data_IF_366129355416
#
_entry.id   IF_366129355416
#
_cell.length_a   1.000
_cell.length_b   1.000
_cell.length_c   1.000
_cell.angle_alpha   90.00
_cell.angle_beta   90.00
_cell.angle_gamma   90.00
#
_symmetry.space_group_name_H-M   'P 1'
#
loop_
_entity.id
_entity.type
_entity.pdbx_description
1 polymer ?
#
# COMPACT_ATOMS: atom_id res chain seq x y z
N UNK A 1 -16.52 -48.31 -43.74
CA UNK A 1 -16.43 -47.01 -44.67
C UNK A 1 -16.97 -45.99 -43.64
N UNK A 2 -15.81 -45.04 -42.95
CA UNK A 2 -16.15 -43.81 -42.31
C UNK A 2 -16.50 -42.91 -43.17
N UNK A 3 -17.69 -41.76 -43.28
CA UNK A 3 -17.57 -40.47 -43.43
C UNK A 3 -17.04 -39.35 -43.27
N UNK A 4 -15.72 -39.02 -43.53
CA UNK A 4 -15.22 -37.81 -43.16
C UNK A 4 -16.28 -36.76 -43.73
N UNK A 5 -16.59 -35.93 -42.48
CA UNK A 5 -16.93 -34.14 -42.85
C UNK A 5 -16.26 -33.48 -42.95
N UNK A 6 -15.79 -33.16 -44.29
CA UNK A 6 -14.67 -31.44 -44.18
C UNK A 6 -15.68 -30.78 -44.55
N UNK A 7 -15.35 -30.04 -43.49
CA UNK A 7 -15.20 -28.44 -42.77
C UNK A 7 -14.26 -27.34 -43.38
N UNK A 8 -14.70 -26.74 -44.35
CA UNK A 8 -13.99 -25.69 -44.86
C UNK A 8 -13.32 -24.38 -43.49
N UNK A 9 -11.97 -24.01 -43.59
CA UNK A 9 -11.38 -23.22 -42.75
C UNK A 9 -11.59 -22.14 -43.27
N UNK A 10 -12.38 -21.08 -42.84
CA UNK A 10 -12.41 -19.43 -43.24
C UNK A 10 -11.45 -19.06 -42.61
N UNK A 11 -11.00 -18.08 -43.42
CA UNK A 11 -9.47 -17.25 -43.20
C UNK A 11 -9.67 -15.82 -42.36
N UNK A 12 -9.59 -15.66 -41.36
CA UNK A 12 -9.84 -14.06 -40.81
C UNK A 12 -8.88 -13.07 -41.39
N UNK A 13 -10.03 -11.92 -42.10
CA UNK A 13 -9.80 -10.59 -42.50
C UNK A 13 -9.36 -9.79 -41.79
N UNK A 14 -7.81 -8.63 -42.11
CA UNK A 14 -7.28 -7.83 -41.22
C UNK A 14 -7.57 -6.59 -42.36
N UNK A 15 -7.74 -6.03 -40.67
CA UNK A 15 -8.31 -4.04 -41.07
C UNK A 15 -9.21 -3.91 -40.92
N UNK A 16 -9.84 -3.59 -39.21
CA UNK A 16 -10.49 -2.30 -39.23
C UNK A 16 -9.87 -1.04 -38.93
N UNK A 17 -9.77 0.58 -38.83
CA UNK A 17 -9.42 1.42 -38.35
C UNK A 17 -9.15 1.54 -36.83
N UNK A 18 -8.31 1.54 -36.27
CA UNK A 18 -8.07 1.77 -34.85
C UNK A 18 -8.83 3.01 -34.30
N UNK A 19 -9.68 3.30 -33.40
CA UNK A 19 -10.38 4.39 -33.18
C UNK A 19 -9.39 5.17 -31.95
N UNK A 20 -8.65 6.78 -32.15
CA UNK A 20 -8.20 7.68 -31.79
C UNK A 20 -8.90 7.58 -30.29
N UNK A 21 -7.77 6.97 -29.35
CA UNK A 21 -7.89 7.09 -28.04
C UNK A 21 -8.41 8.32 -27.19
N UNK A 22 -8.36 9.55 -28.06
CA UNK A 22 -8.38 10.86 -27.34
C UNK A 22 -9.49 11.43 -26.74
N UNK A 23 -10.77 11.17 -27.85
CA UNK A 23 -12.11 11.71 -27.41
C UNK A 23 -12.91 10.91 -26.04
N UNK A 24 -12.20 10.03 -25.56
CA UNK A 24 -12.62 9.22 -24.00
C UNK A 24 -12.71 9.66 -22.95
N UNK A 25 -11.40 10.57 -22.82
CA UNK A 25 -10.77 10.88 -21.77
C UNK A 25 -11.58 12.54 -21.38
N UNK A 26 -12.28 13.04 -21.95
CA UNK A 26 -12.60 14.20 -22.02
C UNK A 26 -14.26 14.04 -21.25
N UNK A 27 -14.53 13.37 -21.64
CA UNK A 27 -15.82 12.65 -21.36
C UNK A 27 -16.87 12.26 -20.02
N UNK A 28 -15.00 11.12 -19.76
CA UNK A 28 -15.03 11.24 -18.28
C UNK A 28 -14.85 12.21 -17.52
N UNK A 29 -14.01 13.29 -18.02
CA UNK A 29 -13.77 14.16 -17.16
C UNK A 29 -15.01 15.14 -16.58
N UNK A 30 -15.99 15.67 -17.66
CA UNK A 30 -17.03 15.94 -17.32
C UNK A 30 -17.78 15.56 -16.52
N UNK A 31 -18.29 13.76 -16.18
CA UNK A 31 -18.93 13.07 -15.93
C UNK A 31 -18.72 13.31 -14.43
N UNK A 32 -17.43 12.95 -14.17
CA UNK A 32 -16.75 12.72 -12.88
C UNK A 32 -17.07 14.39 -12.32
N UNK A 33 -16.55 15.74 -12.80
CA UNK A 33 -17.07 16.65 -12.23
C UNK A 33 -18.17 17.27 -12.16
N UNK A 34 -19.45 16.61 -12.83
CA UNK A 34 -20.76 16.53 -12.51
C UNK A 34 -21.28 15.85 -11.73
N UNK A 35 -20.55 14.42 -11.25
CA UNK A 35 -20.65 13.90 -10.26
C UNK A 35 -20.41 14.52 -8.74
N UNK A 36 -19.25 14.96 -8.51
CA UNK A 36 -18.43 15.80 -7.68
C UNK A 36 -19.92 16.85 -6.93
N UNK A 37 -20.54 17.91 -7.89
CA UNK A 37 -21.21 18.56 -7.86
C UNK A 37 -22.50 18.26 -7.72
N UNK A 38 -22.71 16.88 -7.75
CA UNK A 38 -24.35 16.40 -7.40
C UNK A 38 -23.64 16.05 -5.98
N UNK A 39 -22.79 15.79 -5.55
CA UNK A 39 -22.59 15.28 -4.29
C UNK A 39 -22.24 16.10 -3.29
N UNK A 40 -21.26 17.26 -3.21
CA UNK A 40 -21.81 18.47 -2.81
C UNK A 40 -23.15 19.07 -2.97
N UNK A 41 -23.62 19.76 -3.66
CA UNK A 41 -25.30 20.08 -3.45
C UNK A 41 -26.00 18.67 -2.72
N UNK A 42 -25.76 17.48 -2.43
CA UNK A 42 -26.51 16.63 -1.24
C UNK A 42 -26.31 16.51 0.17
N UNK A 43 -24.81 17.05 -0.11
CA UNK A 43 -23.75 17.30 1.75
C UNK A 43 -24.60 18.43 2.11
N UNK A 44 -24.59 19.76 1.45
CA UNK A 44 -25.19 20.65 1.67
C UNK A 44 -27.23 21.06 2.08
N UNK A 45 -27.42 20.22 1.48
CA UNK A 45 -28.60 19.97 1.57
C UNK A 45 -28.62 18.90 3.32
N UNK A 46 -28.10 17.71 3.01
CA UNK A 46 -28.23 17.02 4.20
C UNK A 46 -27.33 18.04 5.96
N UNK A 47 -26.69 18.31 5.60
CA UNK A 47 -26.38 19.36 6.64
C UNK A 47 -27.07 21.01 6.55
N UNK A 48 -28.10 20.52 7.35
CA UNK A 48 -28.53 22.34 6.96
C UNK A 48 -27.88 23.43 7.66
N UNK A 49 -27.27 24.21 7.10
CA UNK A 49 -26.19 25.21 7.58
C UNK A 49 -26.51 26.03 8.79
N UNK A 50 -26.40 25.45 10.16
CA UNK A 50 -26.65 26.46 11.02
C UNK A 50 -26.02 27.57 11.08
N UNK A 51 -26.58 28.89 10.86
CA UNK A 51 -26.26 30.40 10.33
C UNK A 51 -27.18 30.89 10.53
N UNK A 52 -27.52 31.25 11.90
CA UNK A 52 -28.39 32.80 11.91
C UNK A 52 -28.19 32.77 13.76
N UNK A 53 -27.24 33.87 13.91
CA UNK A 53 -27.17 34.59 15.17
C UNK A 53 -28.22 35.19 15.94
N UNK A 54 -27.58 35.26 17.37
CA UNK A 54 -28.42 35.90 18.09
C UNK A 54 -28.24 35.45 19.34
N UNK A 55 -27.58 36.36 20.26
CA UNK A 55 -26.95 36.87 21.50
C UNK A 55 -27.96 36.69 22.74
N UNK A 56 -27.86 35.95 23.92
CA UNK A 56 -28.22 36.03 25.21
C UNK A 56 -28.44 34.99 25.08
N UNK A 57 -28.47 34.34 27.38
CA UNK A 57 -28.27 34.71 27.76
C UNK A 57 -28.15 33.49 29.13
N UNK A 58 -27.44 34.38 29.84
CA UNK A 58 -27.02 33.76 31.06
C UNK A 58 -27.72 32.06 32.30
N UNK A 59 -27.48 31.12 32.45
CA UNK A 59 -27.82 31.19 34.26
C UNK A 59 -26.92 29.14 33.90
N UNK A 60 -25.93 29.11 34.31
CA UNK A 60 -25.66 28.63 36.25
C UNK A 60 -26.50 27.42 36.21
N UNK A 61 -25.35 26.23 36.71
CA UNK A 61 -24.84 26.01 38.27
C UNK A 61 -23.73 25.32 38.42
N UNK A 62 -22.09 25.63 38.87
CA UNK A 62 -21.22 25.27 39.55
C UNK A 62 -21.66 24.34 40.86
N UNK A 63 -20.79 23.66 41.17
CA UNK A 63 -19.87 23.34 42.04
C UNK A 63 -18.89 22.19 41.97
N UNK A 64 -17.53 21.94 41.52
CA UNK A 64 -16.22 21.54 42.49
C UNK A 64 -16.69 19.66 42.32
N UNK A 65 -15.32 18.83 42.40
CA UNK A 65 -14.27 19.51 42.90
C UNK A 65 -12.86 18.00 42.28
N UNK A 66 -12.27 18.83 41.70
CA UNK A 66 -11.15 17.92 41.42
C UNK A 66 -10.00 18.26 41.05
N UNK A 67 -8.96 18.93 42.01
CA UNK A 67 -7.77 19.16 41.90
C UNK A 67 -7.16 18.32 41.96
N UNK A 68 -6.02 18.04 40.90
CA UNK A 68 -4.51 17.42 40.44
C UNK A 68 -3.80 18.75 39.70
N UNK A 69 -3.05 18.88 40.29
CA UNK A 69 -1.62 19.65 39.80
C UNK A 69 -0.95 19.44 38.24
N UNK A 70 -0.43 19.87 37.52
CA UNK A 70 0.10 19.68 36.32
C UNK A 70 1.88 19.55 37.11
N UNK A 71 2.73 18.68 36.72
CA UNK A 71 4.19 18.50 36.67
C UNK A 71 4.83 18.72 35.58
N UNK A 72 5.33 20.40 35.56
CA UNK A 72 6.28 20.59 34.73
C UNK A 72 7.74 20.60 34.64
N UNK A 73 8.63 19.78 34.28
CA UNK A 73 10.19 19.63 33.80
C UNK A 73 10.31 18.78 33.12
N UNK A 74 11.06 18.61 31.71
CA UNK A 74 12.16 19.94 31.57
C UNK A 74 12.60 19.11 30.08
N UNK A 75 12.97 20.25 29.25
CA UNK A 75 13.29 19.50 27.42
C UNK A 75 14.76 19.13 27.45
N UNK A 76 14.67 18.36 25.97
CA UNK A 76 15.46 17.72 25.66
C UNK A 76 16.68 19.31 24.60
N UNK A 77 17.54 19.32 25.35
CA UNK A 77 18.68 20.76 25.03
C UNK A 77 18.49 20.32 23.50
N UNK A 78 19.15 21.43 22.80
CA UNK A 78 19.34 21.85 21.14
C UNK A 78 21.24 22.25 21.32
N UNK A 79 21.82 21.52 20.92
CA UNK A 79 22.85 21.83 20.08
C UNK A 79 23.58 19.85 19.91
N UNK A 80 24.37 19.99 19.05
CA UNK A 80 24.66 20.44 17.42
C UNK A 80 25.33 19.86 16.30
N UNK A 81 25.38 20.35 15.09
CA UNK A 81 26.69 19.61 14.17
C UNK A 81 27.57 20.34 14.43
N UNK A 82 28.43 19.97 14.53
CA UNK A 82 30.05 20.64 14.19
C UNK A 82 30.61 20.08 12.85
N UNK A 83 30.18 20.54 11.93
CA UNK A 83 31.22 20.46 10.63
C UNK A 83 32.75 20.97 10.65
N UNK A 84 34.19 20.14 10.32
CA UNK A 84 35.22 20.52 10.11
C UNK A 84 35.75 19.04 9.95
N UNK A 85 36.95 19.12 9.11
CA UNK A 85 37.33 19.86 8.47
C UNK A 85 37.60 19.64 6.97
N UNK A 86 37.59 19.88 6.00
CA UNK A 86 38.90 20.24 4.69
C UNK A 86 40.13 20.31 5.37
N UNK A 87 41.10 19.57 4.67
CA UNK A 87 42.78 19.88 4.74
C UNK A 87 43.59 18.76 3.83
N UNK A 88 43.36 19.21 2.84
CA UNK A 88 44.27 19.16 1.96
C UNK A 88 45.60 19.01 2.49
N UNK A 89 46.44 18.17 1.66
CA UNK A 89 47.55 17.54 1.75
C UNK A 89 48.33 16.72 0.62
N UNK A 90 48.45 17.48 -0.60
CA UNK A 90 49.69 16.86 -1.50
C UNK A 90 50.90 17.46 -1.42
N UNK A 91 51.56 16.82 -1.33
CA UNK A 91 53.12 16.76 -2.92
C UNK A 91 53.26 15.49 -2.70
N UNK A 92 53.47 14.58 -4.20
CA UNK A 92 54.46 14.41 -4.78
C UNK A 92 55.71 14.00 -3.91
N UNK A 93 55.94 12.30 -4.17
CA UNK A 93 57.30 12.01 -4.24
C UNK A 93 57.08 10.43 -5.48
N UNK A 94 57.38 10.80 -6.85
CA UNK A 94 58.37 9.92 -7.47
C UNK A 94 59.65 10.23 -7.61
N UNK A 95 60.63 8.87 -7.47
CA UNK A 95 60.91 8.39 -8.22
C UNK A 95 60.99 6.95 -8.74
N UNK A 96 60.61 6.38 -9.65
CA UNK A 96 61.23 5.26 -10.66
C UNK A 96 62.02 4.35 -9.85
N UNK A 97 61.68 2.92 -9.97
CA UNK A 97 62.40 1.97 -9.77
C UNK A 97 61.54 0.89 -10.96
N UNK A 98 62.35 -0.10 -11.74
CA UNK A 98 62.18 -0.52 -13.36
C UNK A 98 61.59 -1.81 -13.27
N UNK A 99 61.02 -2.18 -13.99
CA UNK A 99 60.42 -3.38 -14.28
C UNK A 99 60.63 -4.70 -13.80
N UNK A 100 59.80 -5.83 -12.95
CA UNK A 100 59.82 -7.00 -13.05
C UNK A 100 58.81 -7.83 -13.61
N UNK A 101 58.91 -8.63 -14.51
CA UNK A 101 58.24 -9.14 -15.01
C UNK A 101 58.33 -10.84 -14.46
N UNK A 102 56.89 -11.19 -13.97
CA UNK A 102 56.52 -12.45 -13.88
C UNK A 102 55.01 -12.25 -13.47
N UNK A 103 54.74 -13.54 -14.09
CA UNK A 103 53.15 -13.77 -14.47
C UNK A 103 52.84 -14.83 -13.23
N UNK A 104 52.26 -13.96 -13.01
CA UNK A 104 50.81 -14.86 -11.37
C UNK A 104 49.68 -14.38 -12.08
N UNK A 105 48.84 -14.93 -13.22
CA UNK A 105 47.57 -15.23 -13.25
C UNK A 105 46.70 -14.99 -12.36
N UNK A 106 45.47 -14.34 -12.38
CA UNK A 106 44.78 -14.05 -10.94
C UNK A 106 44.37 -15.95 -11.20
N UNK A 107 44.51 -16.42 -10.07
CA UNK A 107 43.77 -17.54 -10.22
C UNK A 107 42.45 -17.87 -10.18
N UNK A 108 41.99 -18.66 -11.01
CA UNK A 108 40.53 -18.77 -12.34
C UNK A 108 39.81 -18.32 -11.05
N UNK A 109 38.87 -17.06 -11.36
CA UNK A 109 37.60 -17.11 -11.43
C UNK A 109 36.88 -18.51 -11.18
N UNK A 110 36.19 -19.20 -10.36
CA UNK A 110 35.84 -20.40 -10.29
C UNK A 110 34.52 -19.97 -11.11
N UNK A 111 34.25 -20.94 -11.78
CA UNK A 111 33.30 -20.20 -12.83
C UNK A 111 31.71 -20.16 -11.99
N UNK A 112 31.18 -19.24 -12.18
CA UNK A 112 29.98 -18.47 -11.16
C UNK A 112 29.06 -19.75 -11.71
N UNK A 113 29.07 -20.46 -10.64
CA UNK A 113 27.62 -21.77 -10.73
C UNK A 113 26.54 -20.77 -10.95
N UNK A 114 25.38 -21.64 -11.74
CA UNK A 114 24.17 -21.78 -12.70
C UNK A 114 23.22 -20.41 -11.33
N UNK A 115 23.52 -19.76 -11.27
CA UNK A 115 22.11 -19.08 -10.39
C UNK A 115 21.08 -19.86 -10.27
N UNK A 116 20.68 -20.26 -9.21
CA UNK A 116 19.71 -21.33 -9.26
C UNK A 116 18.21 -19.68 -9.65
N UNK A 117 17.06 -20.43 -10.33
CA UNK A 117 16.12 -19.30 -10.53
C UNK A 117 15.60 -19.18 -8.76
N UNK A 118 15.27 -17.93 -8.65
CA UNK A 118 14.62 -17.67 -7.93
C UNK A 118 13.01 -18.48 -8.02
N UNK A 119 12.80 -18.89 -6.43
CA UNK A 119 10.72 -19.03 -6.67
C UNK A 119 10.35 -17.81 -6.90
N UNK A 120 8.90 -17.55 -8.09
CA UNK A 120 8.32 -16.33 -7.94
C UNK A 120 7.43 -16.74 -6.76
N UNK A 121 7.22 -15.53 -6.27
CA UNK A 121 6.41 -15.00 -4.95
C UNK A 121 4.94 -15.64 -5.45
N UNK A 122 4.03 -15.96 -3.95
CA UNK A 122 2.84 -16.02 -4.49
C UNK A 122 2.22 -16.32 -2.61
N UNK A 123 1.06 -16.00 -2.79
CA UNK A 123 0.35 -15.94 -1.51
C UNK A 123 -0.36 -17.50 -1.22
N UNK A 124 0.05 -18.55 -0.48
CA UNK A 124 -0.63 -19.74 -0.45
C UNK A 124 -1.80 -19.60 0.14
N UNK A 125 -2.17 -19.32 1.37
CA UNK A 125 -3.14 -18.64 2.30
C UNK A 125 -3.06 -17.48 2.70
N UNK A 126 -4.80 -16.80 2.76
CA UNK A 126 -4.95 -15.78 3.28
C UNK A 126 -6.14 -15.47 3.80
N UNK A 127 -6.95 -15.40 4.82
CA UNK A 127 -7.93 -15.26 5.72
C UNK A 127 -7.87 -14.33 6.72
N UNK A 128 -9.17 -14.43 6.90
CA UNK A 128 -9.79 -13.48 7.74
C UNK A 128 -11.08 -13.94 8.71
N UNK A 129 -11.05 -13.88 10.20
CA UNK A 129 -11.49 -14.68 11.25
C UNK A 129 -12.12 -13.37 12.42
N UNK A 130 -13.53 -13.30 12.24
CA UNK A 130 -14.30 -13.65 11.71
C UNK A 130 -14.25 -12.76 10.26
N UNK A 131 -14.63 -13.75 8.83
CA UNK A 131 -14.72 -13.09 7.65
C UNK A 131 -16.48 -12.10 7.94
N UNK A 132 -16.98 -12.37 8.51
CA UNK A 132 -18.39 -11.75 8.74
C UNK A 132 -18.22 -10.92 10.30
N UNK A 133 -18.54 -9.72 10.37
CA UNK A 133 -18.53 -9.22 11.57
C UNK A 133 -20.04 -8.64 11.66
N UNK A 134 -20.74 -9.07 12.83
CA UNK A 134 -22.03 -7.92 13.03
C UNK A 134 -22.09 -6.77 14.05
N UNK A 135 -22.65 -5.89 13.34
CA UNK A 135 -22.80 -4.35 13.95
C UNK A 135 -24.22 -4.42 14.98
N UNK A 136 -25.27 -5.37 14.92
CA UNK A 136 -25.91 -5.27 15.69
C UNK A 136 -26.92 -3.62 15.98
N UNK A 137 -27.16 -3.06 14.64
CA UNK A 137 -27.82 -1.92 14.13
C UNK A 137 -27.02 -0.59 14.57
N UNK A 138 -25.77 -0.83 15.01
CA UNK A 138 -24.49 0.44 15.44
C UNK A 138 -23.24 0.45 14.28
N UNK A 139 -23.74 1.59 13.28
CA UNK A 139 -22.91 2.02 12.35
C UNK A 139 -22.00 2.69 12.85
N UNK A 140 -21.77 3.10 13.99
CA UNK A 140 -20.61 4.29 14.57
C UNK A 140 -19.50 2.82 15.15
N UNK A 141 -19.82 1.52 15.59
CA UNK A 141 -19.11 0.68 16.21
C UNK A 141 -17.90 0.11 14.91
N UNK A 142 -17.00 -0.17 16.14
CA UNK A 142 -15.66 -1.02 15.35
C UNK A 142 -15.58 -2.12 15.63
N UNK A 143 -14.94 -2.70 15.31
CA UNK A 143 -15.23 -4.49 15.34
C UNK A 143 -13.83 -5.15 15.27
N UNK A 144 -13.31 -5.85 15.76
CA UNK A 144 -12.06 -6.59 15.96
C UNK A 144 -12.08 -8.26 14.78
N UNK A 145 -10.66 -7.92 14.00
CA UNK A 145 -10.76 -9.55 12.73
C UNK A 145 -9.27 -9.40 13.09
N UNK A 146 -8.97 -11.19 13.21
CA UNK A 146 -7.86 -10.94 13.02
C UNK A 146 -7.55 -12.10 11.69
N UNK A 147 -6.74 -11.68 10.95
CA UNK A 147 -5.93 -11.99 9.77
C UNK A 147 -4.82 -13.17 10.07
N UNK A 148 -4.64 -14.08 8.91
CA UNK A 148 -3.65 -15.16 8.79
C UNK A 148 -3.36 -15.20 7.07
N UNK A 149 -1.82 -15.54 7.31
CA UNK A 149 -1.62 -15.68 6.02
C UNK A 149 -0.22 -16.35 5.80
N UNK A 150 -0.03 -16.93 4.63
CA UNK A 150 1.19 -17.39 4.29
C UNK A 150 1.75 -17.49 2.87
N UNK A 151 2.70 -17.33 2.58
CA UNK A 151 3.49 -16.60 1.26
C UNK A 151 4.81 -18.12 0.94
N UNK A 152 4.87 -17.44 -0.23
CA UNK A 152 6.82 -18.06 -0.83
C UNK A 152 6.46 -17.98 -1.38
N UNK A 153 8.02 -17.51 -2.10
CA UNK A 153 9.06 -17.15 -3.21
C UNK A 153 9.08 -15.37 -2.91
N UNK A 154 8.47 -14.74 -2.01
CA UNK A 154 8.97 -13.47 -1.53
C UNK A 154 9.75 -13.38 -0.58
N UNK A 155 10.00 -12.05 -0.93
CA UNK A 155 11.58 -11.32 -0.10
C UNK A 155 10.76 -10.30 0.85
N UNK A 156 9.86 -9.29 0.63
CA UNK A 156 8.96 -8.57 0.91
C UNK A 156 7.04 -9.01 1.26
N UNK A 157 6.35 -8.66 2.29
CA UNK A 157 5.11 -8.63 2.12
C UNK A 157 4.44 -7.22 2.53
N UNK A 158 3.62 -6.54 2.03
CA UNK A 158 2.45 -5.48 2.14
C UNK A 158 0.96 -5.94 2.60
N UNK A 159 0.60 -5.35 3.09
CA UNK A 159 -1.01 -5.31 4.15
C UNK A 159 -1.72 -4.22 3.75
N UNK A 160 -2.61 -3.64 2.79
CA UNK A 160 -2.93 -2.57 2.15
C UNK A 160 -4.54 -3.05 3.22
N UNK A 161 -5.60 -1.63 3.57
CA UNK A 161 -6.67 -1.51 3.74
C UNK A 161 -7.72 -0.65 3.06
N UNK A 162 -9.11 -1.09 2.35
CA UNK A 162 -9.54 0.04 1.20
C UNK A 162 -9.03 0.00 0.11
N UNK A 163 -8.34 -0.72 -0.30
CA UNK A 163 -7.13 -0.48 -1.62
C UNK A 163 -6.66 -1.96 -2.35
N UNK A 164 -6.79 -1.83 -3.48
CA UNK A 164 -5.76 -3.22 -4.07
C UNK A 164 -4.81 -2.91 -4.97
N UNK A 165 -4.11 -1.49 -4.54
CA UNK A 165 -3.14 -1.42 -5.08
C UNK A 165 -1.79 -2.03 -4.44
N UNK A 166 -1.26 -2.42 -5.72
CA UNK A 166 0.62 -3.35 -5.06
C UNK A 166 1.15 -2.78 -3.98
N UNK A 167 1.71 -1.36 -4.70
CA UNK A 167 2.15 -0.31 -3.52
C UNK A 167 2.07 0.25 -2.59
N UNK A 168 1.16 0.02 -2.42
CA UNK A 168 0.21 0.58 -1.11
C UNK A 168 0.22 -0.61 0.05
N UNK A 169 -0.24 0.14 1.16
CA UNK A 169 0.01 -0.69 2.74
C UNK A 169 1.30 -0.35 3.00
N UNK A 170 1.61 -0.91 4.48
CA UNK A 170 2.55 -1.33 5.40
C UNK A 170 3.20 -2.33 5.45
N UNK A 171 4.40 -2.40 5.30
CA UNK A 171 5.46 -3.45 5.58
C UNK A 171 4.79 -4.72 6.40
N UNK A 172 4.61 -5.53 6.16
CA UNK A 172 4.41 -7.07 7.07
C UNK A 172 5.22 -8.13 6.80
N UNK A 173 5.34 -8.96 8.11
CA UNK A 173 6.15 -10.59 7.61
C UNK A 173 5.19 -11.40 6.58
N UNK A 174 6.27 -12.17 5.78
CA UNK A 174 6.13 -12.85 4.97
C UNK A 174 4.53 -14.18 5.17
N UNK A 175 4.64 -14.05 6.69
CA UNK A 175 3.53 -15.27 7.30
C UNK A 175 3.07 -14.48 8.46
N UNK A 176 2.06 -14.66 8.71
CA UNK A 176 1.37 -14.38 10.41
C UNK A 176 0.29 -14.94 10.71
N UNK A 177 -0.40 -15.08 11.71
CA UNK A 177 -1.41 -15.54 12.64
C UNK A 177 -2.02 -14.75 13.77
N UNK A 178 -3.33 -14.77 13.24
CA UNK A 178 -3.81 -13.36 14.48
C UNK A 178 -3.56 -11.99 14.59
N UNK A 179 -2.98 -11.77 13.40
CA UNK A 179 -2.95 -10.17 12.62
C UNK A 179 -4.13 -9.33 13.24
N UNK A 180 -3.78 -8.06 13.52
CA UNK A 180 -5.04 -7.55 14.21
C UNK A 180 -5.65 -6.98 13.53
N UNK A 181 -6.58 -6.32 12.80
CA UNK A 181 -7.34 -5.48 12.25
C UNK A 181 -8.50 -4.89 12.64
N UNK A 182 -8.81 -3.99 12.15
CA UNK A 182 -10.17 -3.34 12.76
C UNK A 182 -11.15 -2.74 11.40
N UNK A 183 -12.67 -3.19 11.66
CA UNK A 183 -13.71 -3.22 10.59
C UNK A 183 -14.52 -1.95 11.24
N UNK A 184 -14.68 -0.88 10.32
CA UNK A 184 -15.82 0.07 10.49
C UNK A 184 -17.29 -0.28 10.41
N UNK A 185 -18.45 -0.28 11.30
CA UNK A 185 -19.78 -0.72 10.92
C UNK A 185 -20.21 -0.13 10.27
N UNK A 186 -19.58 1.24 9.99
CA UNK A 186 -20.18 2.20 8.45
C UNK A 186 -19.91 1.93 7.33
N UNK A 187 -18.95 1.17 7.16
CA UNK A 187 -18.77 0.39 5.85
C UNK A 187 -18.87 -0.69 5.69
N UNK A 188 -20.05 -1.10 4.77
CA UNK A 188 -20.53 -2.74 4.11
C UNK A 188 -19.49 -3.79 4.16
N UNK A 189 -18.44 -3.36 3.35
CA UNK A 189 -17.32 -3.77 3.16
C UNK A 189 -15.73 -3.12 3.65
N UNK A 190 -15.10 -4.20 3.76
CA UNK A 190 -13.22 -3.75 3.72
C UNK A 190 -12.88 -4.49 3.33
N UNK A 191 -12.35 -3.90 2.21
CA UNK A 191 -11.19 -4.96 1.10
C UNK A 191 -9.71 -5.04 2.39
N UNK A 192 -8.77 -6.19 2.09
CA UNK A 192 -7.58 -5.98 2.35
C UNK A 192 -7.15 -6.87 1.66
N UNK A 193 -5.97 -6.19 0.91
CA UNK A 193 -4.92 -6.77 0.06
C UNK A 193 -3.31 -6.78 0.67
N UNK A 194 -3.43 -8.09 0.22
CA UNK A 194 -1.70 -8.77 0.60
C UNK A 194 -0.89 -8.68 -0.55
N UNK A 195 0.45 -7.92 -0.71
CA UNK A 195 0.63 -8.34 -1.66
C UNK A 195 2.46 -8.77 -1.28
N UNK A 196 2.90 -9.67 -2.03
CA UNK A 196 4.09 -10.18 -2.17
C UNK A 196 5.23 -9.90 -3.28
N UNK A 197 6.12 -9.60 -2.66
CA UNK A 197 7.48 -8.83 -3.57
C UNK A 197 8.78 -9.98 -3.55
N UNK A 198 8.94 -10.45 -4.87
CA UNK A 198 10.39 -11.23 -5.30
C UNK A 198 11.23 -10.36 -5.50
N UNK A 199 12.35 -11.13 -5.20
CA UNK A 199 13.98 -10.28 -5.04
C UNK A 199 13.96 -9.55 -7.00
N UNK A 200 13.36 -10.44 -7.59
CA UNK A 200 13.40 -9.35 -9.17
C UNK A 200 12.36 -8.34 -9.19
N UNK A 201 11.75 -8.11 -7.82
CA UNK A 201 10.61 -6.85 -8.52
C UNK A 201 9.49 -7.74 -8.54
N UNK A 202 9.20 -8.95 -9.12
CA UNK A 202 8.06 -9.65 -9.55
C UNK A 202 7.30 -9.40 -8.23
N UNK A 203 5.48 -9.58 -8.07
CA UNK A 203 5.04 -9.01 -7.26
C UNK A 203 3.31 -10.46 -7.50
N UNK A 204 3.18 -10.41 -6.40
CA UNK A 204 1.49 -11.61 -6.28
C UNK A 204 1.22 -10.73 -5.52
N UNK A 205 -0.48 -11.15 -5.64
CA UNK A 205 -1.38 -10.11 -4.67
C UNK A 205 -2.50 -11.32 -4.66
N UNK A 206 -3.57 -10.97 -3.45
CA UNK A 206 -4.56 -11.63 -2.88
C UNK A 206 -5.29 -10.63 -1.99
N UNK A 207 -7.02 -10.44 -2.52
CA UNK A 207 -7.72 -9.70 -1.93
C UNK A 207 -8.78 -10.58 -0.72
N UNK A 208 -9.12 -10.01 0.26
CA UNK A 208 -9.93 -10.50 0.90
C UNK A 208 -10.65 -9.33 0.99
N UNK A 209 -12.07 -9.90 1.23
CA UNK A 209 -13.41 -8.73 1.59
C UNK A 209 -14.10 -9.34 2.83
N UNK A 210 -13.66 -8.41 4.06
CA UNK A 210 -14.70 -8.77 5.34
C UNK A 210 -15.95 -7.97 5.10
N UNK A 211 -16.83 -8.70 5.55
CA UNK A 211 -18.54 -8.00 5.21
C UNK A 211 -18.44 -7.67 7.11
N UNK A 212 -19.20 -6.30 6.60
CA UNK A 212 -20.38 -5.95 7.80
C UNK A 212 -21.49 -6.24 7.96
N UNK A 213 -22.01 -6.74 8.47
CA UNK A 213 -23.32 -7.01 8.88
C UNK A 213 -24.48 -6.39 9.78
N UNK A 214 -25.66 -5.92 9.89
CA UNK A 214 -26.73 -5.17 10.87
C UNK A 214 -26.91 -6.21 12.02
#
# INVERSE_FOLDING_TARGET
FPRRLFFPAIPPSPGGPMPSRSTRTTGIVLAIVGLVAVVVAIVLLVRPGGGAAAPGGSAGTSPSTGESAPASQGGPASAGPAPSGDASVDPSADPSAAPAPDASAPAGAAPDAPAVPAAAPAVDAFSASPSTVSCAGDRTAVRPVSLSWSTSGGAAARLATGTTDVRAGDPVELSASGYGLTVACRDSETLVALTVEGADGSTAQRTLVVTAED
#
